data_IF_244318150070
#
_entry.id   IF_244318150070
#
_cell.length_a   1.000
_cell.length_b   1.000
_cell.length_c   1.000
_cell.angle_alpha   90.00
_cell.angle_beta   90.00
_cell.angle_gamma   90.00
#
_symmetry.space_group_name_H-M   'P 1'
#
loop_
_entity.id
_entity.type
_entity.pdbx_description
1 polymer ?
#
# COMPACT_ATOMS: atom_id res chain seq x y z
N UNK A 1 49.24 -13.35 -2.34
CA UNK A 1 47.41 -12.53 -2.92
C UNK A 1 46.99 -13.93 -2.34
N UNK A 2 45.77 -13.19 -1.49
CA UNK A 2 44.79 -13.73 -0.79
C UNK A 2 43.27 -13.76 -1.48
N UNK A 3 43.04 -15.08 -2.17
CA UNK A 3 41.65 -14.70 -2.81
C UNK A 3 40.95 -14.55 -1.40
N UNK A 4 40.40 -13.42 -1.38
CA UNK A 4 38.79 -12.72 -0.25
C UNK A 4 38.18 -13.12 -1.40
N UNK A 5 37.30 -14.12 -0.68
CA UNK A 5 36.16 -14.93 -1.43
C UNK A 5 35.35 -13.49 -2.00
N UNK A 6 34.23 -14.30 -2.97
CA UNK A 6 33.30 -12.94 -3.39
C UNK A 6 32.57 -12.59 -2.07
N UNK A 7 32.41 -11.56 -2.30
CA UNK A 7 31.28 -10.38 -0.96
C UNK A 7 30.06 -10.97 -1.41
N UNK A 8 29.33 -11.32 -0.38
CA UNK A 8 28.44 -12.15 -0.34
C UNK A 8 27.06 -11.13 0.07
N UNK A 9 26.57 -10.03 -0.88
CA UNK A 9 25.33 -8.91 -0.37
C UNK A 9 24.79 -9.53 0.24
N UNK A 10 24.31 -10.85 0.03
CA UNK A 10 23.37 -11.86 1.07
C UNK A 10 23.41 -12.00 2.39
N UNK A 11 24.83 -12.28 2.72
CA UNK A 11 25.58 -12.50 3.81
C UNK A 11 25.87 -11.45 4.66
N UNK A 12 26.18 -10.02 4.26
CA UNK A 12 26.41 -8.86 5.37
C UNK A 12 24.61 -8.50 4.96
N UNK A 13 23.72 -8.30 4.16
CA UNK A 13 22.28 -8.32 4.71
C UNK A 13 22.03 -8.82 5.96
N UNK A 14 22.04 -10.45 5.94
CA UNK A 14 21.62 -11.14 6.67
C UNK A 14 22.20 -11.56 8.07
N UNK A 15 22.92 -11.24 8.05
CA UNK A 15 24.65 -11.05 9.82
C UNK A 15 23.84 -9.74 10.13
N UNK A 16 23.65 -8.57 9.59
CA UNK A 16 23.94 -7.30 10.02
C UNK A 16 22.22 -6.64 10.52
N UNK A 17 21.83 -5.87 11.30
CA UNK A 17 20.29 -5.76 11.91
C UNK A 17 19.89 -4.41 11.14
N UNK A 18 18.97 -4.43 11.03
CA UNK A 18 18.75 -3.35 10.34
C UNK A 18 18.76 -1.83 10.69
N UNK A 19 18.69 -1.65 12.10
CA UNK A 19 19.47 -0.30 12.55
C UNK A 19 20.83 -0.02 12.07
N UNK A 20 21.58 -1.06 11.84
CA UNK A 20 22.67 -0.82 11.53
C UNK A 20 23.09 -0.80 9.88
N UNK A 21 22.00 -1.23 9.37
CA UNK A 21 22.00 -1.20 7.75
C UNK A 21 22.07 -0.10 7.26
N UNK A 22 21.04 0.89 8.01
CA UNK A 22 20.04 2.09 7.47
C UNK A 22 21.01 3.21 8.24
N UNK A 23 21.52 2.58 9.59
CA UNK A 23 22.08 3.90 10.40
C UNK A 23 20.46 4.69 11.70
N UNK A 24 19.65 3.90 11.46
CA UNK A 24 18.22 4.67 12.13
C UNK A 24 17.86 3.88 13.25
N UNK A 25 16.63 4.31 14.09
CA UNK A 25 15.95 3.80 15.09
C UNK A 25 14.74 3.41 14.44
N UNK A 26 14.35 2.45 13.99
CA UNK A 26 13.25 2.05 13.68
C UNK A 26 12.37 2.29 14.29
N UNK A 27 12.69 1.91 15.91
CA UNK A 27 11.18 2.10 16.55
C UNK A 27 10.83 4.02 16.73
N UNK A 28 11.47 4.96 16.07
CA UNK A 28 11.01 5.81 16.64
C UNK A 28 10.57 6.54 14.78
N UNK A 29 10.83 5.60 13.84
CA UNK A 29 10.38 5.81 12.39
C UNK A 29 8.60 5.50 12.27
N UNK A 30 8.43 5.73 11.05
CA UNK A 30 7.12 5.19 10.83
C UNK A 30 6.99 4.60 9.63
N UNK A 31 7.84 5.06 8.76
CA UNK A 31 8.21 4.79 7.07
C UNK A 31 9.55 4.69 6.58
N UNK A 32 10.10 3.89 5.89
CA UNK A 32 11.62 4.37 4.74
C UNK A 32 10.69 4.22 3.36
N UNK A 33 11.87 4.44 3.02
CA UNK A 33 11.71 4.30 0.98
C UNK A 33 13.39 4.07 0.88
N UNK A 34 13.22 3.37 0.02
CA UNK A 34 14.79 2.55 -0.61
C UNK A 34 14.21 2.66 -2.31
N UNK A 35 15.85 2.90 -2.62
CA UNK A 35 15.54 3.30 -4.44
C UNK A 35 17.52 2.40 -4.70
N UNK A 36 17.56 2.41 -5.79
CA UNK A 36 19.15 1.74 -6.29
C UNK A 36 20.02 2.81 -5.54
N UNK A 37 19.64 3.96 -5.60
CA UNK A 37 20.92 4.88 -4.87
C UNK A 37 21.37 4.65 -3.81
N UNK A 38 20.49 4.08 -2.56
CA UNK A 38 21.33 3.79 -1.54
C UNK A 38 21.10 2.26 -1.06
N UNK A 39 21.07 1.26 -2.60
CA UNK A 39 21.73 0.10 -2.19
C UNK A 39 23.43 0.01 -1.73
N UNK A 40 24.44 0.95 -2.19
CA UNK A 40 25.37 0.95 -1.75
C UNK A 40 25.78 1.35 -0.24
N UNK A 41 25.29 2.10 0.08
CA UNK A 41 24.84 2.31 1.16
C UNK A 41 25.06 1.48 2.52
N UNK A 42 23.44 1.12 2.28
CA UNK A 42 23.19 0.05 2.85
C UNK A 42 23.91 -0.92 3.45
N UNK A 43 24.62 -1.78 2.21
CA UNK A 43 25.75 -2.72 2.01
C UNK A 43 27.22 -2.01 3.02
N UNK A 44 27.26 -0.80 2.41
CA UNK A 44 28.72 -0.17 3.17
C UNK A 44 28.04 -0.17 4.59
N UNK A 45 27.15 0.25 5.20
CA UNK A 45 27.03 0.00 6.46
C UNK A 45 27.32 -0.88 7.50
N UNK A 46 26.97 -1.88 6.40
CA UNK A 46 26.83 -3.71 7.62
C UNK A 46 28.31 -4.12 7.54
N UNK A 47 29.33 -3.38 6.40
CA UNK A 47 30.69 -3.79 6.70
C UNK A 47 31.50 -3.22 7.91
N UNK A 48 32.23 -3.90 8.13
CA UNK A 48 33.61 -3.69 9.08
C UNK A 48 35.04 -3.03 8.02
N UNK A 49 34.79 -1.78 8.19
CA UNK A 49 35.93 -1.22 7.69
C UNK A 49 37.44 -1.50 7.04
N UNK A 50 37.27 -2.58 7.80
CA UNK A 50 39.11 -3.18 7.87
C UNK A 50 39.73 -3.99 6.21
N UNK A 51 38.88 -4.49 5.55
CA UNK A 51 38.87 -5.52 4.48
C UNK A 51 38.40 -5.34 3.24
N UNK A 52 37.41 -4.50 2.82
CA UNK A 52 37.26 -4.35 1.14
C UNK A 52 37.00 -3.49 0.42
N UNK A 53 37.68 -3.54 -0.92
CA UNK A 53 37.66 -2.65 -1.56
C UNK A 53 36.51 -2.00 -2.31
N UNK A 54 36.29 -0.68 -1.67
CA UNK A 54 34.84 -0.32 -2.53
C UNK A 54 34.40 -0.36 -4.20
N UNK A 55 35.28 -0.48 -5.08
CA UNK A 55 35.14 -0.88 -6.13
C UNK A 55 34.91 -2.17 -6.84
N UNK A 56 35.02 -3.04 -6.37
CA UNK A 56 34.41 -4.33 -6.03
C UNK A 56 33.18 -4.44 -5.85
N UNK A 57 32.54 -3.98 -4.23
CA UNK A 57 31.23 -3.62 -4.22
C UNK A 57 30.60 -3.24 -4.75
N UNK A 58 31.11 -1.79 -5.62
CA UNK A 58 30.35 -1.47 -6.69
C UNK A 58 29.80 -2.43 -7.57
N UNK A 59 30.72 -2.98 -8.30
CA UNK A 59 30.65 -3.93 -9.34
C UNK A 59 29.35 -4.75 -8.76
N UNK A 60 29.65 -5.42 -7.75
CA UNK A 60 28.63 -6.52 -7.15
C UNK A 60 27.45 -5.97 -7.43
N UNK A 61 26.91 -5.16 -6.58
CA UNK A 61 26.05 -3.88 -6.33
C UNK A 61 25.18 -3.81 -7.90
N UNK A 62 26.27 -3.64 -8.72
CA UNK A 62 25.47 -3.16 -9.93
C UNK A 62 25.11 -4.38 -10.44
N UNK A 63 25.52 -5.88 -10.12
CA UNK A 63 25.32 -6.84 -10.81
C UNK A 63 23.45 -7.56 -10.15
N UNK A 64 23.82 -6.83 -8.92
CA UNK A 64 22.20 -7.83 -8.08
C UNK A 64 21.04 -6.71 -8.70
N UNK A 65 20.16 -7.70 -8.91
CA UNK A 65 18.73 -7.19 -9.40
C UNK A 65 18.40 -6.08 -8.26
N UNK A 66 17.41 -4.96 -8.48
CA UNK A 66 16.60 -4.57 -7.74
C UNK A 66 15.73 -5.27 -6.79
N UNK A 67 15.19 -6.24 -7.37
CA UNK A 67 13.88 -7.29 -6.70
C UNK A 67 14.93 -8.40 -5.91
N UNK A 68 15.58 -8.98 -6.30
CA UNK A 68 16.49 -9.57 -5.75
C UNK A 68 17.43 -8.93 -3.88
N UNK A 69 17.46 -7.92 -3.81
CA UNK A 69 17.92 -6.90 -2.92
C UNK A 69 16.98 -6.70 -2.08
N UNK A 70 15.89 -6.30 -2.81
CA UNK A 70 14.75 -5.63 -2.18
C UNK A 70 13.97 -7.04 -1.08
N UNK A 71 14.01 -8.21 -1.53
CA UNK A 71 13.74 -9.37 -1.12
C UNK A 71 14.25 -9.59 0.27
N UNK A 72 15.70 -9.47 -0.02
CA UNK A 72 16.97 -9.92 1.27
C UNK A 72 16.42 -8.72 2.06
N UNK A 73 16.09 -7.37 2.39
CA UNK A 73 16.05 -6.50 2.95
C UNK A 73 14.58 -7.57 3.63
N UNK A 74 13.13 -7.26 2.86
CA UNK A 74 11.79 -7.25 3.28
C UNK A 74 12.08 -8.76 4.22
N UNK A 75 12.31 -9.54 4.15
CA UNK A 75 12.08 -10.68 5.00
C UNK A 75 13.07 -9.93 6.52
N UNK A 76 13.30 -9.08 6.74
CA UNK A 76 14.18 -8.80 7.46
C UNK A 76 13.19 -7.72 8.38
N UNK A 77 12.36 -6.97 7.25
CA UNK A 77 11.97 -5.76 7.98
C UNK A 77 10.65 -6.52 8.27
N UNK A 78 9.89 -7.64 7.92
CA UNK A 78 8.93 -8.66 8.60
C UNK A 78 8.73 -9.26 9.79
N UNK A 79 10.60 -9.06 10.36
CA UNK A 79 10.65 -9.80 11.77
C UNK A 79 10.46 -9.21 12.89
N UNK A 80 10.66 -7.55 11.95
CA UNK A 80 10.34 -6.46 13.08
C UNK A 80 8.89 -5.62 13.23
N UNK A 81 7.96 -6.04 12.12
CA UNK A 81 6.59 -6.03 12.01
C UNK A 81 6.67 -4.82 10.82
N UNK A 82 7.09 -4.97 10.27
CA UNK A 82 7.05 -3.75 8.67
C UNK A 82 6.77 -4.26 7.57
N UNK A 83 6.18 -3.95 6.73
CA UNK A 83 5.57 -4.44 5.42
C UNK A 83 5.72 -3.48 4.38
N UNK A 84 5.96 -3.86 3.41
CA UNK A 84 6.21 -3.38 1.69
C UNK A 84 4.70 -2.58 1.46
N UNK A 85 4.97 -1.98 0.83
CA UNK A 85 3.74 -0.98 0.55
C UNK A 85 3.80 -0.56 -0.59
N UNK A 86 3.29 -0.55 -1.86
CA UNK A 86 3.27 -0.25 -3.12
C UNK A 86 3.42 1.85 -3.24
N UNK A 87 4.18 2.33 -4.08
CA UNK A 87 4.56 3.54 -3.28
C UNK A 87 3.39 4.35 -3.76
N UNK A 88 2.64 3.97 -4.80
CA UNK A 88 1.38 5.20 -5.41
C UNK A 88 0.22 4.93 -4.55
N UNK A 89 0.15 3.62 -3.73
CA UNK A 89 -1.02 3.59 -2.28
C UNK A 89 -0.25 4.42 -1.37
N UNK A 90 0.61 4.22 -1.19
CA UNK A 90 1.76 5.18 0.26
C UNK A 90 1.58 6.63 -0.42
N UNK A 91 1.92 6.57 -1.97
CA UNK A 91 1.57 8.74 -1.86
C UNK A 91 -0.11 8.89 -1.39
N UNK A 92 -0.81 7.87 -2.01
CA UNK A 92 -2.08 8.40 -1.66
C UNK A 92 -2.71 8.32 -0.21
N UNK A 93 -2.19 7.77 0.78
CA UNK A 93 -1.89 7.65 2.40
C UNK A 93 -1.23 8.40 3.12
N UNK A 94 -0.49 8.95 2.58
CA UNK A 94 0.51 9.84 3.11
C UNK A 94 1.19 11.12 1.94
N UNK A 95 0.30 12.12 2.56
CA UNK A 95 0.06 13.46 1.77
C UNK A 95 1.85 14.23 1.61
N UNK A 96 2.37 13.93 2.30
CA UNK A 96 3.69 14.66 2.70
C UNK A 96 4.40 13.94 1.64
N UNK A 97 4.48 12.41 1.20
CA UNK A 97 5.14 11.65 0.20
C UNK A 97 4.54 11.77 -1.43
N UNK A 98 5.43 12.31 -2.01
CA UNK A 98 5.32 12.78 -3.74
C UNK A 98 6.33 11.70 -3.98
N UNK A 99 6.06 10.68 -4.69
CA UNK A 99 6.13 9.72 -5.72
C UNK A 99 7.04 10.47 -6.93
N UNK A 100 8.27 10.19 -7.34
CA UNK A 100 9.22 10.48 -8.53
C UNK A 100 8.51 9.67 -9.26
N UNK A 101 8.51 10.16 -10.48
CA UNK A 101 8.27 9.32 -11.23
C UNK A 101 9.07 8.23 -11.98
N UNK A 102 10.71 8.84 -11.99
CA UNK A 102 11.81 8.14 -13.07
C UNK A 102 12.41 7.49 -11.76
N UNK A 103 12.15 7.06 -11.06
CA UNK A 103 12.92 5.99 -10.11
C UNK A 103 12.44 5.57 -8.86
N UNK A 104 12.64 3.96 -9.57
CA UNK A 104 11.52 2.83 -8.54
C UNK A 104 11.93 2.97 -7.19
N UNK A 105 10.63 3.53 -6.60
CA UNK A 105 10.88 3.55 -4.95
C UNK A 105 10.01 2.43 -4.46
N UNK A 106 11.21 1.56 -3.44
CA UNK A 106 10.13 0.53 -2.59
C UNK A 106 10.21 1.20 -1.54
N UNK A 107 8.95 1.19 -1.04
CA UNK A 107 8.73 1.67 0.53
C UNK A 107 8.19 0.44 1.21
N UNK A 108 8.68 0.88 2.42
CA UNK A 108 8.45 -0.34 4.02
C UNK A 108 8.56 1.09 4.93
N UNK A 109 7.07 0.67 5.91
CA UNK A 109 6.00 1.22 6.83
C UNK A 109 6.40 0.08 7.77
N UNK A 110 6.26 0.99 9.04
CA UNK A 110 5.30 0.34 10.20
C UNK A 110 4.39 -0.14 9.88
N UNK A 111 3.63 -1.58 10.91
CA UNK A 111 2.05 -2.26 10.18
C UNK A 111 1.48 -0.96 11.35
N UNK A 112 1.53 -1.28 11.98
CA UNK A 112 0.94 0.06 13.04
C UNK A 112 0.53 1.30 12.51
N UNK A 113 1.94 2.15 11.71
CA UNK A 113 1.39 3.21 11.12
C UNK A 113 0.10 2.98 9.89
N UNK A 114 0.83 2.40 8.85
CA UNK A 114 0.00 2.01 8.24
C UNK A 114 -1.42 1.87 8.22
N UNK A 115 -1.92 0.53 9.12
CA UNK A 115 -3.14 0.77 9.67
C UNK A 115 -3.76 1.96 9.82
N UNK A 116 -3.03 3.03 11.11
CA UNK A 116 -3.52 3.94 11.13
C UNK A 116 -3.85 4.76 10.07
N UNK A 117 -3.41 5.02 9.07
CA UNK A 117 -3.47 5.59 7.71
C UNK A 117 -4.55 5.14 6.82
N UNK A 118 -4.84 3.70 6.85
CA UNK A 118 -6.03 3.25 6.35
C UNK A 118 -7.21 3.55 6.98
N UNK A 119 -7.51 2.91 8.19
CA UNK A 119 -8.49 3.37 8.83
C UNK A 119 -8.90 5.07 8.97
N UNK A 120 -8.03 5.84 8.66
CA UNK A 120 -8.27 7.21 8.68
C UNK A 120 -9.17 7.47 7.46
N UNK A 121 -8.20 6.78 5.87
CA UNK A 121 -8.86 6.48 4.38
C UNK A 121 -10.33 5.68 4.55
N UNK A 122 -10.56 4.80 5.47
CA UNK A 122 -11.63 4.33 5.31
C UNK A 122 -12.76 5.12 6.39
N UNK A 123 -12.47 5.77 7.04
CA UNK A 123 -13.51 6.83 7.17
C UNK A 123 -13.63 8.32 6.61
N UNK A 124 -12.70 8.88 5.72
CA UNK A 124 -12.70 9.83 4.56
C UNK A 124 -13.32 8.83 3.75
N UNK A 125 -13.56 7.86 2.78
CA UNK A 125 -14.40 7.30 1.87
C UNK A 125 -15.49 6.59 2.58
N UNK A 126 -16.06 6.41 3.72
CA UNK A 126 -17.29 6.11 4.00
C UNK A 126 -18.24 6.64 3.53
N UNK A 127 -18.43 7.16 2.43
CA UNK A 127 -19.54 7.64 1.43
C UNK A 127 -19.70 7.11 0.76
N UNK A 128 -18.59 6.28 0.04
CA UNK A 128 -18.20 5.32 -1.12
C UNK A 128 -18.73 3.67 -0.74
N UNK A 129 -18.66 3.51 0.65
CA UNK A 129 -19.16 2.06 1.31
C UNK A 129 -20.72 2.07 1.05
N UNK A 130 -21.34 3.79 1.56
CA UNK A 130 -22.70 3.50 1.27
C UNK A 130 -23.42 3.76 0.15
N UNK A 131 -22.51 4.68 -1.18
CA UNK A 131 -23.10 3.94 -2.21
C UNK A 131 -22.60 2.48 -2.90
N UNK A 132 -22.05 2.31 -2.52
CA UNK A 132 -21.80 0.97 -2.85
C UNK A 132 -22.85 0.13 -2.31
N UNK A 133 -23.37 -0.12 -1.01
CA UNK A 133 -24.52 -0.52 -0.18
C UNK A 133 -25.68 -0.56 -0.67
N UNK A 134 -25.93 0.88 -1.23
CA UNK A 134 -27.24 1.43 -1.73
C UNK A 134 -27.47 1.05 -3.27
N UNK A 135 -26.19 0.65 -4.31
CA UNK A 135 -26.20 -0.06 -5.37
C UNK A 135 -26.32 -1.24 -5.40
N UNK A 136 -25.95 -2.21 -4.20
CA UNK A 136 -25.72 -3.50 -4.05
C UNK A 136 -27.41 -4.14 -3.62
N UNK A 137 -27.74 -3.20 -2.48
CA UNK A 137 -29.52 -3.46 -2.16
C UNK A 137 -30.39 -3.17 -3.15
N UNK A 138 -30.15 -2.34 -3.98
CA UNK A 138 -31.39 -2.23 -5.34
C UNK A 138 -30.86 -2.45 -6.11
N UNK A 139 -29.52 -3.12 -6.92
CA UNK A 139 -29.36 -3.48 -8.02
C UNK A 139 -28.78 -5.01 -8.37
N UNK A 140 -27.98 -6.08 -6.97
CA UNK A 140 -26.90 -7.16 -6.85
C UNK A 140 -28.13 -8.11 -6.72
N UNK A 141 -29.29 -8.00 -6.16
CA UNK A 141 -30.64 -9.26 -5.67
C UNK A 141 -29.73 -9.50 -4.07
N UNK A 142 -29.54 -8.89 -3.34
CA UNK A 142 -28.86 -8.81 -2.12
C UNK A 142 -30.26 -9.48 -1.16
N UNK A 143 -30.89 -10.59 -1.38
CA UNK A 143 -32.00 -11.29 -0.94
C UNK A 143 -32.40 -11.17 0.62
N UNK A 144 -33.12 -11.15 1.31
CA UNK A 144 -33.47 -10.68 2.69
C UNK A 144 -32.79 -10.09 3.78
N UNK A 145 -31.88 -8.98 2.81
CA UNK A 145 -31.44 -8.41 3.71
C UNK A 145 -31.92 -6.67 3.78
N UNK A 146 -31.82 -6.10 4.78
CA UNK A 146 -31.83 -4.96 4.80
C UNK A 146 -30.85 -3.68 4.17
N UNK A 147 -30.78 -2.64 3.82
CA UNK A 147 -29.53 -1.64 3.48
C UNK A 147 -28.49 -1.68 4.43
N UNK A 148 -28.70 -1.73 5.93
CA UNK A 148 -28.18 -1.64 7.02
C UNK A 148 -27.32 -2.90 6.91
N UNK A 149 -27.68 -4.32 6.79
CA UNK A 149 -27.42 -5.13 6.65
C UNK A 149 -26.74 -5.47 5.86
N UNK A 150 -26.20 -5.00 4.62
CA UNK A 150 -26.10 -5.23 2.98
C UNK A 150 -24.64 -3.99 3.72
N UNK A 151 -24.96 -2.94 4.19
CA UNK A 151 -23.56 -2.11 4.60
C UNK A 151 -22.55 -2.73 5.50
N UNK A 152 -23.05 -3.12 6.68
CA UNK A 152 -22.55 -3.78 7.66
C UNK A 152 -21.46 -5.02 7.24
N UNK A 153 -22.53 -5.41 6.86
CA UNK A 153 -21.97 -7.20 6.46
C UNK A 153 -20.90 -7.03 5.05
N UNK A 154 -20.92 -6.19 4.27
CA UNK A 154 -20.02 -6.49 2.84
C UNK A 154 -19.26 -5.39 2.68
N UNK A 155 -19.45 -3.64 3.71
CA UNK A 155 -18.55 -2.43 3.04
C UNK A 155 -17.81 -1.59 4.44
N UNK A 156 -18.55 -1.86 5.09
CA UNK A 156 -18.34 -1.36 6.53
C UNK A 156 -17.03 -1.27 6.82
N UNK A 157 -15.73 -0.44 7.57
CA UNK A 157 -14.69 -0.43 7.71
C UNK A 157 -13.91 -1.59 6.99
N UNK A 158 -14.05 -1.76 5.46
CA UNK A 158 -13.64 -2.74 4.51
C UNK A 158 -12.25 -1.89 3.98
N UNK A 159 -10.96 -1.87 4.78
CA UNK A 159 -10.12 -1.57 4.52
C UNK A 159 -10.01 -1.93 3.17
N UNK A 160 -9.52 -3.16 2.44
CA UNK A 160 -8.96 -3.99 1.36
C UNK A 160 -9.93 -3.35 0.04
N UNK A 161 -11.42 -2.41 0.01
CA UNK A 161 -11.88 -1.96 -0.47
C UNK A 161 -11.54 -0.77 -0.92
N UNK A 162 -11.20 -0.23 -0.32
CA UNK A 162 -10.32 1.40 -0.17
C UNK A 162 -8.93 1.34 -0.64
N UNK A 163 -7.67 0.12 -0.61
CA UNK A 163 -6.85 -0.07 -1.08
C UNK A 163 -6.67 0.00 -2.35
N UNK A 164 -8.06 -1.00 -2.72
CA UNK A 164 -8.36 -1.22 -4.32
C UNK A 164 -9.00 -0.01 -5.11
N UNK A 165 -9.42 0.79 -4.48
CA UNK A 165 -10.08 2.44 -4.80
C UNK A 165 -8.94 3.08 -5.12
N UNK A 166 -7.85 2.98 -4.00
CA UNK A 166 -7.21 4.01 -4.16
C UNK A 166 -5.63 3.48 -4.95
N UNK A 167 -5.57 2.06 -5.50
CA UNK A 167 -4.34 1.72 -6.45
C UNK A 167 -4.97 1.66 -8.19
N UNK A 168 -6.39 0.80 -8.00
CA UNK A 168 -6.43 0.53 -9.46
C UNK A 168 -7.86 1.68 -9.76
N UNK A 169 -8.21 2.58 -8.71
CA UNK A 169 -9.68 2.81 -9.29
C UNK A 169 -10.87 2.48 -9.19
N UNK A 170 -10.77 1.46 -8.86
CA UNK A 170 -12.11 0.37 -9.49
C UNK A 170 -12.20 -0.55 -8.33
N UNK A 171 -13.47 -0.88 -7.80
CA UNK A 171 -13.34 -2.75 -7.37
C UNK A 171 -14.44 -3.17 -7.52
N UNK A 172 -14.40 -4.14 -7.87
CA UNK A 172 -15.20 -5.38 -8.64
C UNK A 172 -16.13 -5.89 -7.80
N UNK A 173 -17.30 -6.49 -7.82
CA UNK A 173 -18.32 -7.14 -6.64
C UNK A 173 -19.24 -7.95 -7.45
N UNK A 174 -19.37 -9.79 -7.86
CA UNK A 174 -19.70 -10.27 -8.39
C UNK A 174 -20.03 -9.83 -10.15
N UNK A 175 -20.88 -9.38 -10.83
CA UNK A 175 -21.20 -9.31 -11.52
C UNK A 175 -21.37 -7.36 -12.15
N UNK A 176 -20.58 -6.90 -10.90
CA UNK A 176 -20.69 -5.11 -10.72
C UNK A 176 -19.36 -4.60 -10.36
N UNK A 177 -19.42 -3.47 -10.43
CA UNK A 177 -17.80 -2.75 -10.38
C UNK A 177 -18.29 -1.23 -10.33
N UNK A 178 -17.71 -0.88 -9.49
CA UNK A 178 -17.37 0.49 -9.47
C UNK A 178 -16.23 1.31 -9.41
N UNK A 179 -16.16 2.65 -10.31
CA UNK A 179 -14.86 3.30 -10.39
C UNK A 179 -15.02 4.50 -9.99
N UNK A 180 -13.94 5.03 -9.55
CA UNK A 180 -13.58 6.23 -8.87
C UNK A 180 -12.61 7.06 -9.50
N UNK A 181 -12.98 8.25 -9.75
CA UNK A 181 -12.35 9.31 -10.61
C UNK A 181 -12.07 10.15 -9.30
N UNK A 182 -10.74 10.30 -8.51
CA UNK A 182 -10.46 11.05 -7.56
C UNK A 182 -10.38 12.74 -8.03
N UNK A 183 -10.05 12.93 -9.32
CA UNK A 183 -10.15 14.51 -10.22
C UNK A 183 -11.44 14.66 -9.99
N UNK A 184 -12.35 14.34 -10.28
CA UNK A 184 -13.96 14.60 -10.16
C UNK A 184 -14.41 14.30 -8.50
N UNK A 185 -14.33 13.71 -7.27
CA UNK A 185 -14.77 12.71 -6.65
C UNK A 185 -16.30 12.11 -6.90
N UNK A 186 -16.34 11.49 -8.15
CA UNK A 186 -16.84 10.86 -8.43
C UNK A 186 -16.79 9.31 -8.32
N UNK A 187 -17.71 8.22 -7.73
CA UNK A 187 -18.00 7.35 -8.31
C UNK A 187 -19.23 6.45 -8.65
N UNK A 188 -18.63 6.03 -9.99
CA UNK A 188 -19.63 5.34 -10.95
C UNK A 188 -19.71 4.07 -10.59
N UNK A 189 -21.33 3.26 -10.75
CA UNK A 189 -21.45 2.08 -10.63
C UNK A 189 -21.93 1.56 -11.91
N UNK A 190 -21.22 0.48 -12.37
CA UNK A 190 -21.34 -0.50 -13.39
C UNK A 190 -21.90 -1.76 -13.43
N UNK A 191 -22.83 -2.21 -13.94
CA UNK A 191 -23.26 -3.73 -13.28
C UNK A 191 -23.44 -4.42 -14.92
N UNK A 192 -22.75 -5.52 -15.42
CA UNK A 192 -22.85 -5.87 -16.73
C UNK A 192 -22.18 -5.52 -18.24
N UNK A 193 -20.96 -4.37 -17.82
CA UNK A 193 -20.70 -3.89 -18.50
C UNK A 193 -21.28 -1.75 -18.84
N UNK A 194 -22.20 -1.91 -18.16
CA UNK A 194 -23.36 -0.92 -18.46
C UNK A 194 -23.49 0.03 -17.22
N UNK A 195 -23.32 1.45 -17.67
CA UNK A 195 -22.92 2.60 -16.47
C UNK A 195 -24.80 2.69 -15.67
N UNK A 196 -24.89 2.66 -14.63
CA UNK A 196 -26.35 2.93 -14.23
C UNK A 196 -26.35 3.75 -12.77
N UNK A 197 -25.12 4.26 -12.34
CA UNK A 197 -25.58 5.31 -11.71
C UNK A 197 -24.17 6.37 -11.41
N UNK A 198 -24.20 7.51 -10.74
CA UNK A 198 -22.92 8.09 -10.55
C UNK A 198 -23.37 8.65 -9.24
N UNK A 199 -22.28 8.45 -8.22
CA UNK A 199 -22.52 8.96 -6.93
C UNK A 199 -21.45 10.07 -6.47
N UNK A 200 -21.38 11.49 -5.79
CA UNK A 200 -21.22 12.46 -5.21
C UNK A 200 -21.25 11.81 -3.41
N UNK A 201 -20.23 12.28 -2.56
CA UNK A 201 -20.25 12.06 -1.41
C UNK A 201 -21.72 12.68 -0.32
N UNK A 202 -22.22 13.96 -1.14
CA UNK A 202 -23.67 14.57 -0.71
C UNK A 202 -24.45 13.64 -0.82
N UNK A 203 -24.77 13.02 -2.66
CA UNK A 203 -26.24 12.84 -2.86
C UNK A 203 -25.92 11.28 -1.64
N UNK A 204 -24.92 10.32 -2.12
CA UNK A 204 -24.93 9.28 -1.48
C UNK A 204 -25.24 9.42 0.33
N UNK A 205 -24.90 10.24 0.73
CA UNK A 205 -24.94 10.34 2.21
C UNK A 205 -26.45 10.37 2.63
N UNK A 206 -26.62 11.97 2.02
CA UNK A 206 -28.83 11.38 1.51
C UNK A 206 -29.30 10.66 1.46
N UNK A 207 -28.99 9.77 0.60
CA UNK A 207 -30.02 8.31 -0.21
C UNK A 207 -29.67 7.84 0.85
N UNK A 208 -28.85 7.12 1.41
CA UNK A 208 -28.39 6.54 2.47
C UNK A 208 -29.06 6.53 3.81
N UNK A 209 -28.95 7.69 4.18
CA UNK A 209 -30.14 8.02 5.66
C UNK A 209 -31.54 8.50 5.31
N UNK A 210 -31.64 8.73 4.06
CA UNK A 210 -33.16 8.52 3.88
C UNK A 210 -33.60 6.86 3.69
N UNK A 211 -33.10 6.53 2.75
CA UNK A 211 -33.55 4.70 2.72
C UNK A 211 -33.34 3.42 4.02
N UNK A 212 -32.33 4.22 4.98
CA UNK A 212 -32.23 3.92 6.26
C UNK A 212 -33.33 3.68 7.29
N UNK A 213 -33.63 5.07 7.19
CA UNK A 213 -35.14 5.41 8.56
C UNK A 213 -36.18 4.60 7.62
N UNK A 214 -36.40 3.87 6.35
CA UNK A 214 -37.70 3.35 6.36
C UNK A 214 -38.06 2.17 6.54
N UNK A 215 -37.08 1.69 7.10
CA UNK A 215 -37.09 -0.14 7.82
C UNK A 215 -36.52 0.07 9.29
#
# INVERSE_FOLDING_TARGET
MIHIGTLNIKEIIEKNALEQLFHIDFKNEDWIWINRDIFLDIVYNGLDYSTINEDELKVEIENISDQSFIELLSDKFKEIGWISVEQQLFERLVADFICTKDIQTYIFTNKRFYNRRIIQKTKEFNWIFKAMALDAYQHLAIEDKTLIEVFEEYFKDNGMIIEDILLEGKYEFNVAYWEFDAKTNLLEFYKLGKNYRQWTEGHSNFMFNELSKKH
#
